data_IF_598776312397
#
_entry.id   IF_598776312397
#
_cell.length_a   1.000
_cell.length_b   1.000
_cell.length_c   1.000
_cell.angle_alpha   90.00
_cell.angle_beta   90.00
_cell.angle_gamma   90.00
#
_symmetry.space_group_name_H-M   'P 1'
#
loop_
_entity.id
_entity.type
_entity.pdbx_description
1 polymer ?
2 polymer ?
3 non-polymer ?
4 non-polymer ?
5 non-polymer ?
6 non-polymer ?
7 water ?
#
# COMPACT_ATOMS: atom_id res chain seq x y z
N UNK A 1 8.31 10.68 -5.84
CA UNK A 1 7.23 11.54 -5.33
C UNK A 1 7.59 12.99 -5.67
N UNK A 2 6.66 13.67 -6.33
CA UNK A 2 6.80 15.08 -6.75
C UNK A 2 5.96 15.97 -5.85
N UNK A 3 6.55 17.04 -5.31
CA UNK A 3 5.79 18.03 -4.55
C UNK A 3 5.42 17.64 -3.12
N UNK A 4 6.08 16.61 -2.60
CA UNK A 4 5.84 16.16 -1.24
C UNK A 4 6.95 16.60 -0.30
N UNK A 5 7.20 15.80 0.74
CA UNK A 5 8.21 16.12 1.74
C UNK A 5 8.91 14.82 2.18
N UNK A 6 10.03 14.96 2.88
CA UNK A 6 10.68 13.80 3.48
C UNK A 6 9.70 13.22 4.51
N UNK A 7 9.50 11.89 4.47
CA UNK A 7 8.74 11.23 5.52
C UNK A 7 9.65 11.15 6.74
N UNK A 8 9.29 11.83 7.86
CA UNK A 8 10.23 11.73 8.98
C UNK A 8 10.50 10.26 9.30
N UNK A 9 11.77 9.95 9.53
CA UNK A 9 12.23 8.58 9.79
C UNK A 9 11.36 7.88 10.85
N UNK A 10 10.77 6.73 10.49
CA UNK A 10 9.86 6.02 11.38
C UNK A 10 8.38 6.35 11.21
N UNK A 11 8.06 7.41 10.47
CA UNK A 11 6.66 7.80 10.27
C UNK A 11 5.97 7.12 9.10
N UNK A 12 6.77 6.41 8.29
CA UNK A 12 6.26 5.57 7.22
C UNK A 12 6.74 4.12 7.38
N UNK A 13 6.45 3.50 8.55
CA UNK A 13 7.16 2.28 8.93
C UNK A 13 6.75 1.02 8.17
N UNK A 14 5.67 1.13 7.40
CA UNK A 14 5.19 0.01 6.57
C UNK A 14 5.76 0.09 5.15
N UNK A 15 6.50 1.15 4.86
CA UNK A 15 7.06 1.28 3.51
C UNK A 15 8.12 0.21 3.26
N UNK A 16 8.05 -0.42 2.08
CA UNK A 16 9.04 -1.44 1.70
C UNK A 16 9.84 -0.92 0.50
N UNK A 17 11.14 -1.21 0.47
CA UNK A 17 11.96 -0.98 -0.73
C UNK A 17 12.25 -2.33 -1.33
N UNK A 18 11.93 -2.50 -2.60
CA UNK A 18 12.27 -3.74 -3.31
C UNK A 18 13.49 -3.50 -4.18
N UNK A 19 14.43 -4.45 -4.10
CA UNK A 19 15.70 -4.39 -4.81
C UNK A 19 15.82 -5.60 -5.72
N UNK A 20 16.38 -5.40 -6.91
CA UNK A 20 16.73 -6.52 -7.78
C UNK A 20 18.23 -6.39 -8.05
N UNK A 21 19.01 -7.42 -7.70
CA UNK A 21 20.48 -7.30 -7.63
C UNK A 21 21.05 -6.01 -6.97
N UNK A 22 20.48 -5.63 -5.84
CA UNK A 22 20.89 -4.40 -5.17
C UNK A 22 20.36 -3.09 -5.73
N UNK A 23 19.78 -3.13 -6.93
CA UNK A 23 19.23 -1.93 -7.59
C UNK A 23 17.77 -1.69 -7.20
N UNK A 24 17.42 -0.44 -6.98
CA UNK A 24 16.03 -0.05 -6.66
C UNK A 24 15.07 -0.54 -7.76
N UNK A 25 14.02 -1.27 -7.36
CA UNK A 25 13.04 -1.76 -8.33
C UNK A 25 11.69 -1.08 -8.19
N UNK A 26 11.19 -1.05 -6.96
CA UNK A 26 9.83 -0.62 -6.67
C UNK A 26 9.67 -0.46 -5.17
N UNK A 27 8.55 0.15 -4.77
CA UNK A 27 8.17 0.12 -3.37
C UNK A 27 7.19 -1.00 -3.09
N UNK A 28 6.74 -1.03 -1.84
CA UNK A 28 5.72 -2.02 -1.45
C UNK A 28 5.21 -1.65 -0.08
N UNK A 29 4.27 -2.44 0.44
CA UNK A 29 3.67 -2.16 1.74
C UNK A 29 3.68 -3.44 2.57
N UNK A 30 4.23 -3.36 3.78
CA UNK A 30 4.19 -4.47 4.71
C UNK A 30 2.77 -4.55 5.27
N UNK A 31 2.17 -5.73 5.26
CA UNK A 31 0.83 -5.86 5.86
C UNK A 31 0.75 -6.82 7.05
N UNK A 32 1.81 -7.60 7.25
CA UNK A 32 2.03 -8.32 8.52
C UNK A 32 3.50 -8.72 8.52
N UNK A 33 3.95 -9.62 9.38
CA UNK A 33 5.40 -9.83 9.44
C UNK A 33 6.04 -10.57 8.26
N UNK A 34 5.25 -11.23 7.43
CA UNK A 34 5.86 -11.95 6.33
C UNK A 34 5.31 -11.59 4.94
N UNK A 35 4.30 -10.72 4.90
CA UNK A 35 3.64 -10.41 3.65
C UNK A 35 3.74 -8.95 3.25
N UNK A 36 4.05 -8.75 1.97
CA UNK A 36 4.22 -7.44 1.35
C UNK A 36 3.31 -7.34 0.14
N UNK A 37 2.63 -6.20 0.01
CA UNK A 37 1.80 -5.93 -1.15
C UNK A 37 2.55 -4.94 -2.04
N UNK A 38 2.64 -5.27 -3.33
CA UNK A 38 3.25 -4.40 -4.33
C UNK A 38 2.43 -4.39 -5.63
N UNK A 39 3.03 -3.89 -6.72
CA UNK A 39 2.34 -3.82 -8.00
C UNK A 39 2.83 -4.95 -8.88
N UNK A 40 1.91 -5.64 -9.55
CA UNK A 40 2.29 -6.71 -10.48
C UNK A 40 3.30 -6.23 -11.53
N UNK A 41 3.15 -4.98 -12.00
CA UNK A 41 4.00 -4.51 -13.11
C UNK A 41 5.48 -4.38 -12.75
N UNK A 42 5.76 -4.35 -11.45
CA UNK A 42 7.12 -4.34 -10.95
C UNK A 42 7.91 -5.58 -11.36
N UNK A 43 7.19 -6.62 -11.79
CA UNK A 43 7.80 -7.91 -12.08
C UNK A 43 7.81 -8.27 -13.57
N UNK A 44 7.39 -7.32 -14.42
CA UNK A 44 7.29 -7.57 -15.86
C UNK A 44 8.63 -7.96 -16.51
N UNK A 45 9.73 -7.48 -15.95
CA UNK A 45 11.04 -7.71 -16.55
C UNK A 45 12.00 -8.36 -15.57
N UNK A 46 11.54 -9.38 -14.85
CA UNK A 46 12.43 -10.04 -13.89
C UNK A 46 13.31 -11.08 -14.56
N UNK A 47 14.63 -10.82 -14.56
CA UNK A 47 15.61 -11.76 -15.07
C UNK A 47 15.71 -12.97 -14.15
N UNK A 48 16.27 -12.76 -12.96
CA UNK A 48 16.44 -13.80 -11.98
C UNK A 48 15.47 -13.57 -10.83
N UNK A 49 14.44 -14.42 -10.75
CA UNK A 49 13.45 -14.35 -9.68
C UNK A 49 14.04 -14.60 -8.30
N UNK A 50 15.25 -15.16 -8.26
CA UNK A 50 15.86 -15.54 -7.00
C UNK A 50 16.68 -14.42 -6.36
N UNK A 51 16.76 -13.27 -7.03
CA UNK A 51 17.56 -12.16 -6.56
C UNK A 51 16.71 -10.96 -6.13
N UNK A 52 15.48 -11.22 -5.70
CA UNK A 52 14.60 -10.15 -5.24
C UNK A 52 14.73 -9.99 -3.73
N UNK A 53 14.92 -8.75 -3.27
CA UNK A 53 15.10 -8.45 -1.85
C UNK A 53 14.10 -7.38 -1.42
N UNK A 54 13.50 -7.57 -0.25
CA UNK A 54 12.65 -6.54 0.34
C UNK A 54 13.36 -5.93 1.55
N UNK A 55 13.41 -4.62 1.63
CA UNK A 55 14.02 -3.94 2.77
C UNK A 55 12.94 -3.19 3.55
N UNK A 56 12.88 -3.46 4.84
CA UNK A 56 12.03 -2.73 5.79
C UNK A 56 12.87 -1.83 6.67
N UNK A 57 12.26 -0.76 7.17
CA UNK A 57 12.93 0.17 8.07
C UNK A 57 13.91 1.06 7.35
N UNK A 58 13.78 1.10 6.03
CA UNK A 58 14.66 1.92 5.22
C UNK A 58 14.22 3.38 5.30
N UNK A 59 15.17 4.29 5.11
CA UNK A 59 14.83 5.71 5.15
C UNK A 59 15.75 6.47 4.21
N UNK A 60 17.03 6.50 4.55
CA UNK A 60 18.03 7.22 3.75
C UNK A 60 18.91 6.18 3.08
N UNK A 61 18.77 6.07 1.76
CA UNK A 61 19.48 5.06 0.95
C UNK A 61 21.00 5.21 0.96
N UNK A 62 21.49 6.35 1.41
CA UNK A 62 22.91 6.61 1.38
C UNK A 62 23.64 6.03 2.59
N UNK A 63 22.90 5.63 3.61
CA UNK A 63 23.54 5.21 4.87
C UNK A 63 22.88 3.98 5.47
N UNK A 64 23.65 3.26 6.27
CA UNK A 64 23.12 2.18 7.09
C UNK A 64 23.01 2.72 8.51
N UNK A 65 21.81 2.70 9.09
CA UNK A 65 21.69 3.12 10.48
C UNK A 65 21.31 1.98 11.42
N UNK A 66 21.15 0.78 10.89
CA UNK A 66 20.84 -0.38 11.75
C UNK A 66 19.37 -0.68 11.99
N UNK A 67 18.47 0.18 11.51
CA UNK A 67 17.03 -0.09 11.61
C UNK A 67 16.50 -0.88 10.40
N UNK A 68 17.34 -1.01 9.38
CA UNK A 68 16.96 -1.69 8.14
C UNK A 68 16.94 -3.18 8.37
N UNK A 69 15.98 -3.85 7.76
CA UNK A 69 15.88 -5.31 7.84
C UNK A 69 15.63 -5.79 6.43
N UNK A 70 16.52 -6.66 5.95
CA UNK A 70 16.45 -7.19 4.58
C UNK A 70 16.01 -8.62 4.58
N UNK A 71 15.12 -8.95 3.65
CA UNK A 71 14.63 -10.31 3.48
C UNK A 71 14.59 -10.69 2.00
N UNK A 72 14.84 -11.96 1.69
CA UNK A 72 14.63 -12.45 0.33
C UNK A 72 13.14 -12.58 0.07
N UNK A 73 12.74 -12.29 -1.16
CA UNK A 73 11.35 -12.50 -1.59
C UNK A 73 11.23 -13.96 -2.05
N UNK A 74 10.47 -14.74 -1.30
CA UNK A 74 10.36 -16.18 -1.53
C UNK A 74 9.24 -16.50 -2.53
N UNK A 75 8.24 -15.62 -2.61
CA UNK A 75 7.12 -15.87 -3.50
C UNK A 75 6.58 -14.55 -3.97
N UNK A 76 6.28 -14.48 -5.26
CA UNK A 76 5.59 -13.33 -5.84
C UNK A 76 4.31 -13.88 -6.47
N UNK A 77 3.17 -13.50 -5.89
CA UNK A 77 1.85 -14.00 -6.30
C UNK A 77 1.11 -12.90 -7.05
N UNK A 78 0.73 -13.22 -8.28
CA UNK A 78 0.14 -12.27 -9.21
C UNK A 78 -1.20 -12.83 -9.66
N UNK A 79 -2.26 -11.99 -9.72
CA UNK A 79 -3.56 -12.56 -10.10
C UNK A 79 -3.58 -13.03 -11.55
N UNK A 80 -4.35 -14.08 -11.82
CA UNK A 80 -4.48 -14.63 -13.18
C UNK A 80 -4.90 -13.60 -14.21
N UNK A 81 -5.65 -12.60 -13.76
CA UNK A 81 -6.22 -11.59 -14.65
C UNK A 81 -5.24 -10.49 -15.09
N UNK A 82 -4.09 -10.43 -14.43
CA UNK A 82 -3.06 -9.44 -14.81
C UNK A 82 -2.35 -9.89 -16.06
N UNK A 83 -2.22 -8.99 -17.02
CA UNK A 83 -1.46 -9.27 -18.25
C UNK A 83 -0.20 -8.39 -18.30
N UNK A 84 0.99 -9.01 -18.31
CA UNK A 84 2.21 -8.21 -18.38
C UNK A 84 2.20 -7.17 -19.50
N UNK A 85 2.68 -5.99 -19.18
CA UNK A 85 2.76 -4.89 -20.13
C UNK A 85 1.48 -4.10 -20.24
N UNK A 86 0.51 -4.42 -19.38
CA UNK A 86 -0.76 -3.68 -19.29
C UNK A 86 -1.03 -3.23 -17.85
N UNK A 87 -2.15 -2.54 -17.64
CA UNK A 87 -2.39 -1.83 -16.37
C UNK A 87 -3.39 -2.47 -15.40
N UNK A 88 -4.33 -3.27 -15.92
CA UNK A 88 -5.44 -3.73 -15.07
C UNK A 88 -4.95 -4.80 -14.11
N UNK A 89 -5.53 -4.84 -12.91
CA UNK A 89 -5.20 -5.85 -11.90
C UNK A 89 -3.74 -5.75 -11.45
N UNK A 90 -3.29 -4.52 -11.21
CA UNK A 90 -1.89 -4.27 -10.94
C UNK A 90 -1.53 -4.46 -9.46
N UNK A 91 -1.42 -5.72 -9.07
CA UNK A 91 -1.19 -6.07 -7.66
C UNK A 91 -0.36 -7.33 -7.56
N UNK A 92 0.53 -7.36 -6.59
CA UNK A 92 1.36 -8.54 -6.31
C UNK A 92 1.41 -8.73 -4.82
N UNK A 93 1.34 -9.98 -4.39
CA UNK A 93 1.46 -10.32 -2.99
C UNK A 93 2.77 -11.10 -2.82
N UNK A 94 3.67 -10.56 -1.99
CA UNK A 94 5.00 -11.11 -1.81
C UNK A 94 5.16 -11.77 -0.43
N UNK A 95 5.66 -13.00 -0.42
CA UNK A 95 5.96 -13.69 0.82
C UNK A 95 7.47 -13.55 1.07
N UNK A 96 7.83 -13.06 2.25
CA UNK A 96 9.24 -12.91 2.61
C UNK A 96 9.77 -14.28 3.08
N UNK A 97 11.07 -14.52 2.90
CA UNK A 97 11.65 -15.82 3.28
C UNK A 97 11.63 -16.09 4.79
N UNK A 98 11.68 -15.01 5.56
CA UNK A 98 11.69 -15.05 7.01
C UNK A 98 10.92 -13.80 7.45
N UNK A 99 10.18 -13.87 8.60
CA UNK A 99 9.45 -12.68 9.00
C UNK A 99 10.39 -11.53 9.32
N UNK A 100 9.94 -10.29 9.09
CA UNK A 100 10.64 -9.15 9.69
C UNK A 100 10.26 -9.07 11.17
N UNK A 101 11.09 -8.40 11.96
CA UNK A 101 10.83 -8.15 13.37
C UNK A 101 10.18 -6.79 13.50
N UNK A 102 8.99 -6.73 14.08
CA UNK A 102 8.37 -5.43 14.31
C UNK A 102 9.14 -4.59 15.34
N UNK A 103 9.27 -3.31 15.05
CA UNK A 103 10.07 -2.38 15.83
C UNK A 103 9.44 -1.03 15.63
N UNK A 104 9.93 -0.01 16.32
CA UNK A 104 9.42 1.33 16.08
C UNK A 104 9.53 1.73 14.60
N UNK A 105 10.44 1.09 13.87
CA UNK A 105 10.74 1.50 12.49
C UNK A 105 10.16 0.55 11.46
N UNK A 106 9.53 -0.52 11.94
CA UNK A 106 9.00 -1.56 11.06
C UNK A 106 7.64 -2.03 11.61
N UNK A 107 6.57 -1.63 10.94
CA UNK A 107 5.20 -1.86 11.41
C UNK A 107 4.33 -2.11 10.18
N UNK A 108 3.43 -3.10 10.24
CA UNK A 108 2.56 -3.31 9.07
C UNK A 108 1.44 -2.26 8.99
N UNK A 109 1.04 -1.97 7.77
CA UNK A 109 -0.20 -1.24 7.54
C UNK A 109 -1.37 -2.22 7.62
N UNK A 110 -2.50 -1.80 8.19
CA UNK A 110 -3.68 -2.69 8.23
C UNK A 110 -4.29 -2.92 6.85
N UNK A 111 -4.48 -4.19 6.49
CA UNK A 111 -5.25 -4.50 5.31
C UNK A 111 -6.71 -4.51 5.76
N UNK A 112 -7.54 -3.59 5.24
CA UNK A 112 -8.90 -3.46 5.79
C UNK A 112 -9.84 -4.54 5.26
N UNK A 113 -10.94 -4.79 5.97
CA UNK A 113 -12.01 -5.60 5.37
C UNK A 113 -12.58 -4.88 4.15
N UNK A 114 -13.01 -5.65 3.15
CA UNK A 114 -13.58 -5.07 1.91
C UNK A 114 -14.71 -4.07 2.18
N UNK A 115 -15.70 -4.47 2.98
CA UNK A 115 -16.86 -3.59 3.20
C UNK A 115 -16.47 -2.29 3.86
N UNK A 116 -15.66 -2.37 4.90
CA UNK A 116 -15.13 -1.17 5.55
C UNK A 116 -14.39 -0.28 4.55
N UNK A 117 -13.58 -0.91 3.70
CA UNK A 117 -12.83 -0.12 2.71
C UNK A 117 -13.70 0.57 1.66
N UNK A 118 -14.70 -0.15 1.16
CA UNK A 118 -15.62 0.36 0.14
C UNK A 118 -16.63 1.38 0.70
N UNK A 119 -17.11 1.12 1.91
CA UNK A 119 -18.17 1.96 2.51
C UNK A 119 -17.62 3.16 3.24
N UNK A 120 -16.42 3.06 3.78
CA UNK A 120 -15.91 4.08 4.69
C UNK A 120 -14.62 4.68 4.16
N UNK A 121 -13.61 3.84 3.95
CA UNK A 121 -12.29 4.35 3.55
C UNK A 121 -12.30 5.05 2.19
N UNK A 122 -13.13 4.55 1.27
CA UNK A 122 -13.23 5.10 -0.08
C UNK A 122 -13.69 6.54 -0.09
N UNK A 123 -14.32 6.98 0.99
CA UNK A 123 -14.80 8.36 1.10
C UNK A 123 -13.95 9.27 1.98
N UNK A 124 -12.82 8.77 2.46
CA UNK A 124 -11.84 9.63 3.10
C UNK A 124 -11.12 10.30 1.94
N UNK A 125 -11.12 11.63 1.92
CA UNK A 125 -10.68 12.38 0.76
C UNK A 125 -9.18 12.25 0.53
N UNK A 126 -8.39 12.54 1.56
CA UNK A 126 -6.94 12.52 1.44
C UNK A 126 -6.32 11.26 1.99
N UNK A 127 -5.28 10.81 1.29
CA UNK A 127 -4.46 9.70 1.72
C UNK A 127 -3.00 9.99 1.41
N UNK A 128 -2.10 9.26 2.07
CA UNK A 128 -0.65 9.45 1.87
C UNK A 128 -0.05 8.45 0.87
N UNK A 129 0.73 8.96 -0.08
CA UNK A 129 1.49 8.07 -0.96
C UNK A 129 2.98 8.32 -0.73
N UNK A 130 3.81 7.29 -0.83
CA UNK A 130 5.22 7.46 -0.47
C UNK A 130 6.16 6.59 -1.30
N UNK A 131 7.44 6.97 -1.31
CA UNK A 131 8.44 6.16 -2.01
C UNK A 131 9.73 6.90 -2.26
N UNK A 132 10.68 6.18 -2.84
CA UNK A 132 11.97 6.76 -3.20
C UNK A 132 12.03 7.03 -4.70
N UNK A 133 10.88 7.30 -5.31
CA UNK A 133 10.81 7.60 -6.73
C UNK A 133 11.30 8.99 -7.12
N UNK A 134 11.08 9.33 -8.37
CA UNK A 134 11.53 10.61 -8.94
C UNK A 134 10.97 11.81 -8.20
N UNK A 135 11.84 12.77 -7.94
CA UNK A 135 11.43 14.04 -7.32
C UNK A 135 10.85 15.00 -8.36
N UNK A 136 11.09 14.71 -9.64
CA UNK A 136 10.56 15.45 -10.81
C UNK A 136 10.42 14.47 -11.93
N UNK A 137 9.45 14.66 -12.81
CA UNK A 137 9.37 13.82 -14.01
C UNK A 137 10.68 14.00 -14.78
N UNK A 138 11.24 12.89 -15.26
CA UNK A 138 12.54 12.90 -15.98
C UNK A 138 13.73 13.32 -15.09
N UNK A 139 13.52 13.30 -13.77
CA UNK A 139 14.55 13.68 -12.80
C UNK A 139 15.08 12.53 -11.99
N UNK A 140 16.07 12.82 -11.12
CA UNK A 140 16.67 11.83 -10.22
C UNK A 140 15.68 11.35 -9.14
N UNK A 141 15.83 10.09 -8.73
CA UNK A 141 15.06 9.53 -7.61
C UNK A 141 15.58 10.07 -6.28
N UNK A 142 14.73 9.98 -5.25
CA UNK A 142 15.01 10.51 -3.93
C UNK A 142 15.92 9.58 -3.13
N UNK A 143 16.87 10.16 -2.38
CA UNK A 143 17.66 9.38 -1.43
C UNK A 143 16.95 9.15 -0.10
N UNK A 144 16.11 10.10 0.31
CA UNK A 144 15.32 9.90 1.54
C UNK A 144 13.89 9.60 1.17
N UNK A 145 13.24 8.77 1.96
CA UNK A 145 11.84 8.43 1.69
C UNK A 145 10.93 9.68 1.71
N UNK A 146 10.10 9.83 0.67
CA UNK A 146 9.23 10.99 0.52
C UNK A 146 7.80 10.56 0.68
N UNK A 147 6.94 11.50 1.06
CA UNK A 147 5.52 11.21 1.30
C UNK A 147 4.70 12.41 0.84
N UNK A 148 3.50 12.12 0.36
CA UNK A 148 2.63 13.12 -0.26
C UNK A 148 1.18 12.88 0.11
N UNK A 149 0.48 13.95 0.50
CA UNK A 149 -0.96 13.87 0.73
C UNK A 149 -1.70 14.14 -0.57
N UNK A 150 -2.53 13.20 -0.99
CA UNK A 150 -3.27 13.34 -2.24
C UNK A 150 -4.75 13.06 -2.03
N UNK A 151 -5.62 13.85 -2.69
CA UNK A 151 -7.06 13.57 -2.65
C UNK A 151 -7.52 12.59 -3.72
N UNK A 152 -8.50 11.78 -3.36
CA UNK A 152 -9.02 10.75 -4.23
C UNK A 152 -10.20 11.31 -5.01
N UNK A 153 -10.34 10.86 -6.25
CA UNK A 153 -11.46 11.23 -7.09
C UNK A 153 -12.29 10.02 -7.46
N UNK A 154 -13.60 10.20 -7.50
CA UNK A 154 -14.46 9.23 -8.16
C UNK A 154 -14.07 9.19 -9.63
N UNK A 155 -14.09 7.99 -10.22
CA UNK A 155 -13.58 7.79 -11.57
C UNK A 155 -14.24 8.68 -12.65
N UNK A 156 -15.56 8.84 -12.59
CA UNK A 156 -16.19 9.76 -13.55
C UNK A 156 -15.67 11.20 -13.43
N UNK A 157 -15.46 11.67 -12.20
CA UNK A 157 -14.83 12.96 -11.95
C UNK A 157 -13.38 13.05 -12.44
N UNK A 158 -12.64 11.94 -12.28
CA UNK A 158 -11.26 11.88 -12.76
C UNK A 158 -11.19 12.04 -14.28
N UNK A 159 -12.08 11.34 -14.98
CA UNK A 159 -12.13 11.40 -16.44
C UNK A 159 -12.55 12.80 -16.90
N UNK A 160 -13.57 13.35 -16.23
CA UNK A 160 -14.06 14.70 -16.52
C UNK A 160 -12.98 15.76 -16.31
N UNK A 161 -12.16 15.57 -15.27
CA UNK A 161 -11.13 16.56 -14.91
C UNK A 161 -9.79 16.34 -15.60
N UNK A 162 -9.68 15.25 -16.37
CA UNK A 162 -8.44 14.91 -17.08
C UNK A 162 -8.50 15.31 -18.54
N UNK A 163 -7.34 15.71 -19.09
CA UNK A 163 -7.18 16.00 -20.49
C UNK A 163 -7.32 14.73 -21.33
N UNK A 168 -3.78 7.07 -20.98
CA UNK A 168 -4.14 6.35 -22.19
C UNK A 168 -4.99 5.11 -21.86
N UNK A 169 -4.53 4.21 -20.96
CA UNK A 169 -5.36 3.06 -20.65
C UNK A 169 -6.69 3.45 -20.01
N UNK A 170 -7.66 2.55 -20.09
CA UNK A 170 -8.95 2.71 -19.41
C UNK A 170 -8.78 2.68 -17.90
N UNK A 171 -9.53 3.53 -17.19
CA UNK A 171 -9.57 3.46 -15.74
C UNK A 171 -10.70 2.52 -15.34
N UNK A 172 -10.33 1.35 -14.84
CA UNK A 172 -11.29 0.29 -14.54
C UNK A 172 -11.77 0.30 -13.08
N UNK A 173 -12.67 -0.62 -12.75
CA UNK A 173 -13.15 -0.76 -11.37
C UNK A 173 -12.05 -1.24 -10.43
N UNK A 174 -10.91 -1.64 -11.00
CA UNK A 174 -9.80 -2.17 -10.23
C UNK A 174 -8.76 -1.09 -9.97
N UNK A 175 -9.15 0.15 -10.26
CA UNK A 175 -8.29 1.33 -10.15
C UNK A 175 -9.04 2.50 -9.56
N UNK A 176 -8.29 3.51 -9.12
CA UNK A 176 -8.87 4.82 -8.79
C UNK A 176 -7.84 5.90 -9.01
N UNK A 177 -8.33 7.13 -9.17
CA UNK A 177 -7.46 8.28 -9.32
C UNK A 177 -7.28 9.03 -8.02
N UNK A 178 -6.09 9.58 -7.86
CA UNK A 178 -5.80 10.49 -6.75
C UNK A 178 -4.69 11.43 -7.17
N UNK A 179 -4.77 12.66 -6.68
CA UNK A 179 -3.74 13.66 -6.97
C UNK A 179 -4.31 14.98 -7.42
N UNK A 180 -3.59 15.61 -8.34
CA UNK A 180 -3.81 17.01 -8.75
C UNK A 180 -3.57 17.15 -10.23
N UNK A 181 -4.45 17.87 -10.91
CA UNK A 181 -4.35 18.04 -12.36
C UNK A 181 -3.50 19.24 -12.75
N UNK A 182 -3.02 20.00 -11.75
CA UNK A 182 -2.22 21.19 -12.02
C UNK A 182 -0.72 20.92 -12.19
N UNK A 183 -0.33 19.64 -12.13
CA UNK A 183 1.06 19.25 -12.34
C UNK A 183 2.03 19.54 -11.19
N UNK A 184 1.49 19.71 -9.99
CA UNK A 184 2.31 20.11 -8.85
C UNK A 184 2.74 18.95 -7.96
N UNK A 185 1.91 17.92 -7.86
CA UNK A 185 2.08 16.87 -6.85
C UNK A 185 1.58 15.53 -7.42
N UNK A 186 2.40 14.49 -7.32
CA UNK A 186 2.05 13.17 -7.84
C UNK A 186 3.07 12.16 -7.29
N UNK A 187 2.74 10.86 -7.42
CA UNK A 187 3.75 9.81 -7.27
C UNK A 187 4.30 9.58 -8.68
N UNK A 188 5.42 8.87 -8.79
CA UNK A 188 6.04 8.63 -10.10
C UNK A 188 6.43 7.17 -10.26
N UNK A 189 6.97 6.86 -11.44
CA UNK A 189 7.26 5.47 -11.76
C UNK A 189 8.12 4.77 -10.71
N UNK A 190 9.10 5.48 -10.12
CA UNK A 190 9.99 4.86 -9.12
C UNK A 190 9.27 4.56 -7.79
N UNK A 191 8.08 5.11 -7.64
CA UNK A 191 7.23 4.84 -6.47
C UNK A 191 6.29 3.67 -6.69
N UNK A 192 6.31 3.09 -7.91
CA UNK A 192 5.42 1.97 -8.27
C UNK A 192 5.44 0.90 -7.20
N UNK A 193 4.26 0.42 -6.84
CA UNK A 193 4.13 -0.63 -5.82
C UNK A 193 3.97 -0.15 -4.40
N UNK A 194 4.29 1.13 -4.15
CA UNK A 194 4.22 1.68 -2.81
C UNK A 194 2.80 1.91 -2.33
N UNK A 195 2.65 2.21 -1.03
CA UNK A 195 1.36 2.41 -0.40
C UNK A 195 0.68 3.73 -0.75
N UNK A 196 -0.63 3.63 -0.87
CA UNK A 196 -1.57 4.73 -0.73
C UNK A 196 -2.33 4.35 0.53
N UNK A 197 -2.09 5.13 1.60
CA UNK A 197 -2.50 4.78 2.95
C UNK A 197 -3.52 5.79 3.48
N UNK A 198 -4.60 5.27 4.07
CA UNK A 198 -5.76 6.08 4.42
C UNK A 198 -6.01 6.02 5.93
N UNK A 199 -6.13 7.18 6.56
CA UNK A 199 -6.32 7.27 8.01
C UNK A 199 -7.81 7.28 8.33
N UNK A 200 -8.20 6.51 9.34
CA UNK A 200 -9.57 6.55 9.80
C UNK A 200 -9.60 6.27 11.28
N UNK A 201 -10.11 7.25 12.03
CA UNK A 201 -10.21 7.14 13.49
C UNK A 201 -8.95 6.60 14.20
N UNK A 202 -7.78 7.13 13.85
CA UNK A 202 -6.55 6.86 14.59
C UNK A 202 -5.69 5.73 14.07
N UNK A 203 -6.12 5.12 12.95
CA UNK A 203 -5.47 3.95 12.40
C UNK A 203 -5.36 4.11 10.90
N UNK A 204 -4.26 3.60 10.34
CA UNK A 204 -3.99 3.72 8.92
C UNK A 204 -4.20 2.40 8.19
N UNK A 205 -4.76 2.45 6.98
CA UNK A 205 -5.12 1.25 6.21
C UNK A 205 -4.63 1.31 4.75
N UNK A 206 -4.36 0.15 4.18
CA UNK A 206 -3.96 0.09 2.78
C UNK A 206 -5.18 0.20 1.85
N UNK A 207 -5.25 1.28 1.07
CA UNK A 207 -6.34 1.46 0.10
C UNK A 207 -5.88 1.44 -1.37
N UNK A 208 -4.61 1.72 -1.61
CA UNK A 208 -4.13 1.78 -2.99
C UNK A 208 -2.69 1.39 -3.14
N UNK A 209 -2.31 1.10 -4.38
CA UNK A 209 -0.92 0.81 -4.74
C UNK A 209 -0.55 1.76 -5.87
N UNK A 210 0.62 2.41 -5.76
CA UNK A 210 1.13 3.21 -6.87
C UNK A 210 1.24 2.36 -8.14
N UNK A 211 0.44 2.71 -9.15
CA UNK A 211 0.30 1.86 -10.34
C UNK A 211 0.77 2.55 -11.62
N UNK A 212 0.06 3.58 -12.07
CA UNK A 212 0.40 4.18 -13.37
C UNK A 212 -0.03 5.62 -13.49
N UNK A 213 0.37 6.22 -14.60
CA UNK A 213 -0.03 7.58 -14.89
C UNK A 213 0.62 8.01 -16.17
N UNK A 214 0.15 9.15 -16.69
CA UNK A 214 0.72 9.72 -17.90
C UNK A 214 1.86 10.62 -17.43
N UNK A 215 3.10 10.16 -17.61
CA UNK A 215 4.25 10.78 -16.98
C UNK A 215 4.02 10.89 -15.48
N UNK A 216 4.62 11.88 -14.83
CA UNK A 216 4.23 12.16 -13.46
C UNK A 216 4.13 13.65 -13.17
N UNK A 217 3.07 14.02 -12.44
CA UNK A 217 2.73 15.42 -12.20
C UNK A 217 2.56 16.16 -13.53
N UNK A 218 1.92 15.48 -14.48
CA UNK A 218 1.66 16.03 -15.80
C UNK A 218 0.39 16.86 -15.68
N UNK A 219 0.46 18.11 -16.12
CA UNK A 219 -0.76 18.94 -16.19
C UNK A 219 -1.91 18.21 -16.91
N UNK A 220 -3.09 18.25 -16.31
CA UNK A 220 -4.30 17.61 -16.84
C UNK A 220 -4.43 16.12 -16.56
N UNK A 221 -3.59 15.59 -15.68
CA UNK A 221 -3.62 14.16 -15.34
C UNK A 221 -3.50 13.93 -13.84
N UNK A 222 -4.02 12.78 -13.40
CA UNK A 222 -3.92 12.35 -12.01
C UNK A 222 -3.13 11.03 -11.97
N UNK A 223 -2.60 10.70 -10.81
CA UNK A 223 -2.01 9.38 -10.60
C UNK A 223 -3.10 8.33 -10.55
N UNK A 224 -2.78 7.13 -11.00
CA UNK A 224 -3.74 6.04 -10.96
C UNK A 224 -3.21 4.93 -10.04
N UNK A 225 -4.10 4.44 -9.19
CA UNK A 225 -3.76 3.50 -8.10
C UNK A 225 -4.61 2.25 -8.18
N UNK A 226 -4.03 1.12 -7.83
CA UNK A 226 -4.78 -0.12 -7.78
C UNK A 226 -5.77 -0.01 -6.62
N UNK A 227 -7.02 -0.40 -6.87
CA UNK A 227 -8.06 -0.28 -5.88
C UNK A 227 -8.02 -1.56 -5.05
N UNK A 228 -7.27 -1.50 -3.95
CA UNK A 228 -6.96 -2.66 -3.13
C UNK A 228 -8.21 -3.36 -2.58
N UNK A 229 -9.27 -2.60 -2.35
CA UNK A 229 -10.53 -3.16 -1.84
C UNK A 229 -11.06 -4.34 -2.68
N UNK A 230 -10.77 -4.35 -3.98
CA UNK A 230 -11.19 -5.42 -4.89
C UNK A 230 -10.48 -6.74 -4.61
N UNK A 231 -9.37 -6.66 -3.87
CA UNK A 231 -8.45 -7.79 -3.71
C UNK A 231 -8.37 -8.35 -2.32
N UNK A 232 -9.17 -7.81 -1.40
CA UNK A 232 -9.03 -8.21 0.01
C UNK A 232 -9.20 -9.73 0.23
N UNK A 233 -10.23 -10.32 -0.35
CA UNK A 233 -10.47 -11.74 -0.16
C UNK A 233 -9.42 -12.60 -0.85
N UNK A 234 -9.02 -12.16 -2.03
CA UNK A 234 -7.97 -12.83 -2.79
C UNK A 234 -6.66 -12.86 -1.97
N UNK A 235 -6.30 -11.72 -1.38
CA UNK A 235 -5.08 -11.63 -0.53
C UNK A 235 -5.22 -12.50 0.70
N UNK A 236 -6.37 -12.43 1.36
CA UNK A 236 -6.55 -13.12 2.63
C UNK A 236 -6.49 -14.62 2.43
N UNK A 237 -7.10 -15.12 1.36
CA UNK A 237 -7.01 -16.54 1.04
C UNK A 237 -5.57 -16.99 0.80
N UNK A 238 -4.83 -16.20 0.02
CA UNK A 238 -3.44 -16.55 -0.28
C UNK A 238 -2.55 -16.54 0.97
N UNK A 239 -2.81 -15.59 1.87
CA UNK A 239 -1.99 -15.53 3.08
C UNK A 239 -2.19 -16.74 4.00
N UNK A 240 -3.29 -17.45 3.82
CA UNK A 240 -3.55 -18.70 4.56
C UNK A 240 -2.98 -19.95 3.85
N UNK A 241 -2.42 -19.78 2.66
CA UNK A 241 -1.97 -20.91 1.86
C UNK A 241 -0.54 -21.30 2.18
N UNK A 242 -0.21 -22.56 1.95
CA UNK A 242 1.17 -23.01 2.04
C UNK A 242 2.02 -22.50 0.88
N UNK A 243 3.28 -22.13 1.18
CA UNK A 243 4.23 -21.79 0.11
C UNK A 243 4.39 -22.95 -0.90
N UNK A 244 4.70 -22.59 -2.15
CA UNK A 244 4.87 -23.54 -3.25
C UNK A 244 6.26 -23.33 -3.80
N UNK A 245 6.93 -24.42 -4.25
CA UNK A 245 8.22 -24.25 -4.92
C UNK A 245 8.14 -23.30 -6.11
N UNK A 246 9.19 -22.51 -6.29
CA UNK A 246 9.30 -21.53 -7.36
C UNK A 246 8.88 -20.17 -6.85
N UNK A 247 9.45 -19.10 -7.37
CA UNK A 247 9.12 -17.79 -6.83
C UNK A 247 7.77 -17.30 -7.35
N UNK A 248 7.64 -17.22 -8.66
CA UNK A 248 6.40 -16.72 -9.25
C UNK A 248 5.28 -17.72 -9.05
N UNK A 249 4.12 -17.22 -8.62
CA UNK A 249 2.87 -17.99 -8.61
C UNK A 249 1.77 -17.12 -9.20
N UNK A 250 1.13 -17.62 -10.24
CA UNK A 250 -0.08 -17.00 -10.73
C UNK A 250 -1.26 -17.69 -10.04
N UNK A 251 -2.12 -16.89 -9.43
CA UNK A 251 -3.21 -17.42 -8.64
C UNK A 251 -4.51 -16.92 -9.23
N UNK A 252 -5.53 -17.80 -9.33
CA UNK A 252 -6.80 -17.38 -9.91
C UNK A 252 -7.39 -16.13 -9.23
N UNK A 253 -7.89 -15.21 -10.05
CA UNK A 253 -8.71 -14.09 -9.57
C UNK A 253 -10.02 -14.15 -10.36
N UNK A 254 -11.16 -14.00 -9.68
CA UNK A 254 -11.32 -13.76 -8.24
C UNK A 254 -10.92 -14.93 -7.34
N UNK B 1 -26.96 -0.73 9.18
CA UNK B 1 -26.27 0.24 10.11
C UNK B 1 -24.83 0.56 9.67
N UNK B 2 -24.13 -0.47 9.19
CA UNK B 2 -22.71 -0.36 8.89
C UNK B 2 -22.38 0.62 7.75
N UNK B 3 -23.29 0.78 6.80
CA UNK B 3 -23.02 1.68 5.67
C UNK B 3 -23.09 3.17 6.06
N UNK B 4 -23.82 3.48 7.13
CA UNK B 4 -23.91 4.85 7.67
C UNK B 4 -22.94 5.08 8.84
N UNK B 5 -21.98 5.98 8.62
CA UNK B 5 -20.96 6.34 9.63
C UNK B 5 -20.29 5.11 10.26
N UNK B 6 -20.02 4.11 9.42
CA UNK B 6 -19.36 2.87 9.83
C UNK B 6 -20.12 2.11 10.93
N UNK B 7 -21.42 2.38 11.03
CA UNK B 7 -22.25 1.73 12.06
C UNK B 7 -21.83 2.13 13.47
N UNK B 8 -21.04 3.21 13.54
CA UNK B 8 -20.48 3.71 14.81
C UNK B 8 -19.16 3.05 15.19
N UNK B 9 -18.77 2.00 14.45
CA UNK B 9 -17.58 1.23 14.77
C UNK B 9 -16.30 1.98 14.48
N UNK B 10 -15.28 1.77 15.30
CA UNK B 10 -13.98 2.36 15.06
C UNK B 10 -13.29 1.71 13.87
N UNK B 11 -13.44 0.39 13.77
CA UNK B 11 -12.87 -0.40 12.68
C UNK B 11 -13.94 -1.08 11.85
N UNK B 12 -14.11 -2.40 12.00
CA UNK B 12 -14.98 -3.17 11.11
C UNK B 12 -16.39 -3.34 11.66
N UNK B 13 -17.35 -3.53 10.74
CA UNK B 13 -18.76 -3.56 11.10
C UNK B 13 -19.46 -4.69 10.35
N UNK B 14 -20.27 -5.48 11.07
CA UNK B 14 -21.14 -6.50 10.45
C UNK B 14 -22.59 -6.26 10.82
N UNK B 15 -23.46 -6.29 9.80
CA UNK B 15 -24.91 -6.27 10.01
C UNK B 15 -25.39 -7.67 10.30
N UNK B 16 -26.42 -7.80 11.14
CA UNK B 16 -26.94 -9.11 11.54
C UNK B 16 -28.46 -9.25 11.44
N UNK B 20 -29.60 -5.33 14.47
CA UNK B 20 -28.38 -5.80 15.15
C UNK B 20 -27.12 -5.44 14.36
N UNK B 21 -26.07 -5.10 15.09
CA UNK B 21 -24.82 -4.63 14.50
C UNK B 21 -23.68 -5.11 15.41
N UNK B 22 -22.63 -5.71 14.82
CA UNK B 22 -21.46 -6.10 15.58
C UNK B 22 -20.22 -5.39 15.02
N UNK B 23 -19.50 -4.67 15.86
CA UNK B 23 -18.22 -4.10 15.47
C UNK B 23 -17.13 -5.12 15.74
N UNK B 24 -16.06 -5.08 14.95
CA UNK B 24 -14.94 -5.98 15.16
C UNK B 24 -13.66 -5.18 15.03
N UNK B 25 -12.56 -5.78 15.49
CA UNK B 25 -11.27 -5.13 15.42
C UNK B 25 -10.29 -6.04 14.69
N UNK B 26 -9.30 -5.44 14.05
CA UNK B 26 -8.21 -6.18 13.39
C UNK B 26 -7.47 -7.04 14.40
N UNK B 27 -6.76 -8.06 13.92
CA UNK B 27 -5.81 -8.78 14.77
C UNK B 27 -4.91 -7.77 15.48
N UNK B 28 -4.56 -8.03 16.74
CA UNK B 28 -3.70 -7.13 17.50
C UNK B 28 -4.48 -6.02 18.19
N UNK B 29 -5.80 -6.11 18.14
CA UNK B 29 -6.69 -5.18 18.86
C UNK B 29 -7.78 -5.98 19.52
N UNK B 30 -8.41 -5.39 20.54
CA UNK B 30 -9.62 -5.98 21.11
C UNK B 30 -10.70 -4.90 21.24
N UNK B 31 -11.94 -5.36 21.22
CA UNK B 31 -13.11 -4.47 21.23
C UNK B 31 -13.42 -4.07 22.67
N UNK B 32 -13.68 -2.78 22.90
CA UNK B 32 -14.01 -2.33 24.26
C UNK B 32 -15.50 -2.59 24.58
N UNK B 33 -15.82 -2.47 25.86
CA UNK B 33 -17.20 -2.71 26.34
C UNK B 33 -18.22 -1.73 25.74
N UNK B 34 -17.76 -0.62 25.17
CA UNK B 34 -18.69 0.26 24.43
C UNK B 34 -19.17 -0.40 23.15
N UNK B 35 -18.52 -1.50 22.75
CA UNK B 35 -18.93 -2.27 21.57
C UNK B 35 -18.51 -1.66 20.25
N UNK B 36 -17.76 -0.56 20.31
CA UNK B 36 -17.32 0.13 19.08
C UNK B 36 -15.81 0.38 18.99
N UNK B 37 -15.17 0.62 20.13
CA UNK B 37 -13.78 1.05 20.15
C UNK B 37 -12.82 -0.14 20.13
N UNK B 38 -11.66 0.07 19.50
CA UNK B 38 -10.63 -0.96 19.42
C UNK B 38 -9.38 -0.46 20.12
N UNK B 39 -8.81 -1.29 20.98
CA UNK B 39 -7.59 -0.93 21.67
C UNK B 39 -6.48 -1.96 21.36
N UNK B 40 -5.24 -1.50 21.12
CA UNK B 40 -4.15 -2.45 20.84
C UNK B 40 -3.92 -3.48 21.95
N UNK B 41 -3.63 -4.71 21.53
CA UNK B 41 -3.31 -5.77 22.47
C UNK B 41 -1.84 -6.17 22.36
N UNK B 42 -1.16 -5.62 21.36
CA UNK B 42 0.24 -5.96 21.11
C UNK B 42 1.06 -4.68 21.07
N UNK B 43 2.38 -4.83 21.07
CA UNK B 43 3.26 -3.66 21.07
C UNK B 43 3.21 -2.89 19.75
N UNK B 44 3.11 -3.62 18.64
CA UNK B 44 3.14 -3.02 17.29
C UNK B 44 1.93 -3.40 16.45
N UNK B 45 0.75 -2.88 16.82
CA UNK B 45 -0.46 -3.16 16.07
C UNK B 45 -0.36 -2.49 14.71
N UNK B 46 -1.04 -3.04 13.72
CA UNK B 46 -0.96 -2.47 12.38
C UNK B 46 -1.54 -1.05 12.36
N UNK B 47 -1.04 -0.24 11.45
CA UNK B 47 -1.65 1.06 11.17
C UNK B 47 -1.43 2.12 12.22
N UNK B 48 -0.55 1.87 13.18
CA UNK B 48 -0.15 2.87 14.21
C UNK B 48 1.33 3.15 14.09
N UNK B 49 1.71 4.39 14.33
CA UNK B 49 3.08 4.85 14.12
C UNK B 49 3.70 5.04 15.50
N UNK B 50 4.51 4.07 15.96
CA UNK B 50 5.06 4.08 17.32
C UNK B 50 5.65 5.43 17.78
N UNK B 51 6.49 6.07 16.96
CA UNK B 51 7.13 7.30 17.41
C UNK B 51 6.12 8.44 17.62
N UNK B 52 4.99 8.39 16.92
CA UNK B 52 3.91 9.36 17.13
C UNK B 52 2.98 8.94 18.28
N UNK B 53 2.74 7.65 18.44
CA UNK B 53 1.96 7.13 19.57
C UNK B 53 2.64 7.50 20.89
N UNK B 54 3.97 7.42 20.90
CA UNK B 54 4.78 7.92 22.01
C UNK B 54 4.62 9.45 22.16
N UNK B 55 4.61 10.16 21.03
CA UNK B 55 4.32 11.61 20.91
C UNK B 55 5.39 12.35 20.09
X LIG C 1 -6.92 9.93 -17.50
X LIG C 1 -6.88 9.26 -18.74
X LIG C 1 -5.74 9.45 -16.65
X LIG C 1 -4.52 9.76 -17.29
X LIG C 1 -5.77 10.13 -15.30
X LIG C 1 -5.68 11.53 -15.45
X LIG D 1 5.28 -13.38 -16.15
X LIG D 1 5.67 -12.92 -17.43
X LIG D 1 5.82 -12.39 -15.14
X LIG D 1 5.97 -11.14 -15.78
X LIG D 1 4.85 -12.24 -13.97
X LIG D 1 3.74 -11.43 -14.28
X LIG E 1 19.40 3.50 5.40
X LIG F 1 6.43 1.75 -13.79
X LIG F 1 6.33 2.56 -14.71
X LIG F 1 7.15 2.53 -15.77
X LIG F 1 8.15 1.48 -15.90
X LIG F 1 7.43 0.19 -16.12
X LIG F 1 6.21 0.17 -16.82
X LIG F 1 5.52 -1.03 -17.01
X LIG F 1 6.07 -2.22 -16.53
X LIG F 1 7.28 -2.21 -15.84
X LIG F 1 7.96 -1.00 -15.63
X LIG F 1 8.99 1.70 -17.12
X LIG F 1 8.66 2.61 -17.91
X LIG F 1 9.98 0.95 -17.29
X LIG F 1 5.28 3.63 -14.71
X LIG F 1 4.73 3.83 -13.38
X LIG F 1 4.08 4.95 -12.95
X LIG F 1 3.97 6.09 -13.76
X LIG F 1 3.30 7.21 -13.29
X LIG F 1 3.47 4.95 -11.70
X LIG F 1 2.78 6.07 -11.21
X LIG F 1 2.69 7.20 -12.03
X LIG F 1 1.97 8.44 -11.58
X LIG F 1 1.34 8.51 -10.40
X LIG F 1 1.98 9.49 -12.42
X LIG F 1 4.22 3.23 -15.69
X LIG F 1 3.37 2.14 -15.45
X LIG F 1 2.40 1.76 -16.39
X LIG F 1 1.55 0.71 -16.14
X LIG F 1 1.76 -0.17 -15.03
X LIG F 1 2.27 2.48 -17.58
X LIG F 1 3.13 3.56 -17.83
X LIG F 1 4.09 3.93 -16.90
X LIG F 1 1.30 2.11 -18.49
X LIG F 1 1.33 2.49 -19.87
X LIG F 1 0.80 3.90 -20.05
X LIG F 1 0.19 4.60 -19.01
X LIG F 1 -0.28 5.90 -19.21
X LIG F 1 -0.17 6.51 -20.46
X LIG F 1 0.44 5.81 -21.51
X LIG F 1 0.91 4.51 -21.31
X LIG G 1 -15.78 5.33 -7.99
X LIG G 1 -14.48 5.75 -8.53
X LIG G 1 -16.73 6.43 -8.07
X LIG G 1 -15.66 4.94 -6.59
X LIG G 1 -16.24 4.18 -8.77
X LIG H 1 -3.26 -24.68 0.56
X LIG H 1 -3.45 -26.11 0.39
X LIG H 1 -2.23 -24.44 1.56
X LIG H 1 -4.50 -24.06 1.02
X LIG H 1 -2.82 -24.10 -0.69
X LIG I 1 13.50 0.35 17.44
X LIG I 1 14.56 -0.61 17.70
X LIG I 1 13.90 1.69 17.92
X LIG I 1 13.39 0.47 15.98
X LIG I 1 12.29 -0.11 18.18
X LIG J 1 -22.32 -6.87 6.48
X LIG J 1 -21.06 -7.41 5.99
X LIG J 1 -22.11 -5.53 7.03
X LIG J 1 -22.86 -7.77 7.49
X LIG J 1 -23.26 -6.75 5.37
#
# INVERSE_FOLDING_TARGET
IVGGKVCPKGECPWQVLLLVNGAQLCGGTLINTIWVVSAAHCFDKIKNWRNLIAVLGEHDLSEHDGDEQSRRVAQVIIPSTYVPGTTNHDIALLRLHQPVVLTDHVVPLCLPERTFSERTLAFVRFSLVSGWGQLLDRGATALELMVLNVPRLMTQDCLQQSRKVGDSPNITEYMFCAGYSDGSKDSCKGDSGGPHATHYRGTWYLTGIVSWGQGCATVGHFGVYTRVSQYIEWLQKLMRSEPRPGVLLRAPFP
ICVNENGGCEQYCSDHTGTKRSCRCHEGYSLLADGVSCTPTVEYPCGKIPILEKR
GOL C1 O1 C2 O2 C3 O3
GOL C1 O1 C2 O2 C3 O3
CA CA
413 O31 C31 N4 C23 C24 C25 C26 C27 C28 C29 C30 O30 O40 C8 N3 C5 C4 C3 C6 C7 C2 C1 N2 N1 C9 C14 C13 O3 C15 C12 C11 C10 O4 C16 C17 C22 C21 C20 C19 C18
SO4 S O1 O2 O3 O4
SO4 S O1 O2 O3 O4
SO4 S O1 O2 O3 O4
SO4 S O1 O2 O3 O4
#
